data_IF_572131507721
#
_entry.id   IF_572131507721
#
_cell.length_a   1.000
_cell.length_b   1.000
_cell.length_c   1.000
_cell.angle_alpha   90.00
_cell.angle_beta   90.00
_cell.angle_gamma   90.00
#
_symmetry.space_group_name_H-M   'P 1'
#
loop_
_entity.id
_entity.type
_entity.pdbx_description
1 polymer ?
#
# COMPACT_ATOMS: atom_id res chain seq x y z
N UNK A 1 10.36 9.87 -15.02
CA UNK A 1 9.35 10.23 -14.09
C UNK A 1 9.13 9.14 -13.23
N UNK A 2 9.52 8.94 -11.77
CA UNK A 2 9.35 8.72 -11.04
C UNK A 2 9.15 8.99 -9.51
N UNK A 3 8.34 8.21 -8.87
CA UNK A 3 8.03 8.28 -6.77
C UNK A 3 8.01 7.14 -6.64
N UNK A 4 8.27 7.34 -5.27
CA UNK A 4 8.18 6.21 -4.76
C UNK A 4 7.52 7.15 -3.29
N UNK A 5 6.24 6.05 -2.64
CA UNK A 5 5.99 6.64 -1.57
C UNK A 5 5.74 5.08 -0.74
N UNK A 6 6.12 6.20 0.65
CA UNK A 6 6.25 4.70 1.77
C UNK A 6 5.48 5.18 3.01
N UNK A 7 4.17 4.01 3.34
CA UNK A 7 3.01 4.52 4.28
C UNK A 7 3.69 3.53 5.16
N UNK A 8 3.81 4.22 6.28
CA UNK A 8 4.45 3.12 7.77
C UNK A 8 3.09 3.06 8.42
N UNK A 9 3.58 2.57 9.19
CA UNK A 9 2.28 1.96 10.92
C UNK A 9 1.61 1.56 10.33
N UNK A 10 0.88 1.11 8.92
CA UNK A 10 -0.77 0.62 8.61
C UNK A 10 -1.13 -0.54 9.39
N UNK A 11 -2.05 0.01 9.95
CA UNK A 11 -2.70 -1.04 10.72
C UNK A 11 -3.43 -2.60 10.35
N UNK A 12 -2.67 -2.88 9.54
CA UNK A 12 -3.16 -4.39 8.73
C UNK A 12 -1.93 -5.19 8.48
N UNK A 13 -2.40 -6.56 8.67
CA UNK A 13 -1.03 -7.85 8.72
C UNK A 13 -0.44 -7.47 7.63
N UNK A 14 0.92 -7.56 7.48
CA UNK A 14 1.45 -7.40 5.69
C UNK A 14 1.14 -8.93 5.12
N UNK A 15 0.36 -9.99 5.87
CA UNK A 15 0.10 -10.86 4.73
C UNK A 15 -0.88 -10.68 4.15
N UNK A 16 -2.06 -9.84 4.76
CA UNK A 16 -3.02 -8.94 4.30
C UNK A 16 -2.73 -7.96 3.02
N UNK A 17 -1.84 -7.45 3.25
CA UNK A 17 -1.72 -6.26 2.50
C UNK A 17 -0.77 -6.97 0.65
N UNK A 18 -0.05 -7.78 1.42
CA UNK A 18 0.10 -8.52 0.35
C UNK A 18 -0.50 -9.74 -0.41
N UNK A 19 -1.29 -10.07 0.00
CA UNK A 19 -2.39 -10.67 -0.67
C UNK A 19 -3.40 -9.37 -1.90
N UNK A 20 -3.56 -8.11 -1.64
CA UNK A 20 -3.72 -7.27 -2.58
C UNK A 20 -2.60 -6.98 -3.02
N UNK A 21 -1.79 -6.54 -2.74
CA UNK A 21 -1.09 -6.14 -3.45
C UNK A 21 -0.08 -7.34 -4.57
N UNK A 22 -0.41 -8.53 -4.85
CA UNK A 22 -0.48 -9.39 -5.64
C UNK A 22 -0.91 -9.17 -6.88
N UNK A 23 0.05 -9.04 -7.80
CA UNK A 23 -0.03 -8.57 -9.26
C UNK A 23 -0.54 -7.37 -9.99
N UNK A 24 0.05 -6.36 -8.78
CA UNK A 24 -0.18 -5.00 -8.90
C UNK A 24 1.10 -4.70 -9.29
N UNK A 25 1.86 -5.78 -8.98
CA UNK A 25 3.75 -5.08 -10.18
C UNK A 25 3.46 -5.09 -11.39
N UNK A 26 3.98 -4.31 -12.30
CA UNK A 26 4.47 -4.25 -13.87
C UNK A 26 2.95 -3.82 -14.14
N UNK A 27 1.34 -3.39 -13.86
CA UNK A 27 0.35 -2.94 -13.60
C UNK A 27 0.34 -2.04 -14.09
N UNK A 28 -0.48 -1.11 -15.54
CA UNK A 28 -1.03 0.01 -15.18
C UNK A 28 -1.37 0.91 -14.15
N UNK A 29 -1.32 1.90 -13.93
CA UNK A 29 -1.91 2.40 -12.50
C UNK A 29 -3.27 2.92 -12.60
N UNK A 30 -3.66 3.06 -14.25
CA UNK A 30 -5.19 3.03 -13.93
C UNK A 30 -6.14 2.15 -14.13
N UNK A 31 -5.49 0.45 -14.44
CA UNK A 31 -5.81 -0.23 -14.15
C UNK A 31 -5.56 -1.11 -12.72
N UNK A 32 -4.44 -0.55 -12.44
CA UNK A 32 -4.42 -0.76 -10.75
C UNK A 32 -5.51 -0.10 -10.00
N UNK A 33 -5.92 1.07 -10.41
CA UNK A 33 -7.01 2.05 -9.63
C UNK A 33 -8.26 1.36 -10.01
N UNK A 34 -8.68 0.90 -10.94
CA UNK A 34 -9.93 0.41 -11.34
C UNK A 34 -10.33 -0.93 -10.25
N UNK A 35 -8.64 -1.81 -10.47
CA UNK A 35 -8.91 -3.29 -9.72
C UNK A 35 -9.04 -2.91 -8.22
N UNK A 36 -8.48 -1.93 -7.71
CA UNK A 36 -8.35 -1.55 -6.03
C UNK A 36 -9.99 -1.13 -5.68
N UNK A 37 -10.44 -0.21 -6.48
CA UNK A 37 -12.03 0.28 -6.08
C UNK A 37 -12.97 -0.56 -6.33
N UNK A 38 -12.67 -2.00 -6.83
CA UNK A 38 -13.71 -3.19 -6.82
C UNK A 38 -13.37 -4.19 -6.01
N UNK A 39 -12.58 -3.59 -4.78
CA UNK A 39 -11.72 -4.72 -3.68
C UNK A 39 -12.69 -4.14 -2.70
N UNK A 40 -13.58 -5.08 -1.98
CA UNK A 40 -14.24 -4.75 -0.52
C UNK A 40 -13.04 -4.84 0.21
N UNK A 41 -11.84 -5.10 0.16
CA UNK A 41 -10.81 -5.37 1.39
C UNK A 41 -10.19 -4.13 1.95
N UNK A 42 -9.77 -4.21 2.98
CA UNK A 42 -9.73 -2.87 4.19
C UNK A 42 -8.34 -2.26 3.44
N UNK A 43 -7.17 -3.61 2.93
CA UNK A 43 -5.91 -3.26 2.21
C UNK A 43 -5.56 -2.17 1.39
N UNK A 44 -6.96 -2.81 0.33
CA UNK A 44 -7.05 -2.18 -0.97
C UNK A 44 -7.34 -0.26 -0.93
N UNK A 45 -7.95 -0.18 0.42
CA UNK A 45 -7.92 1.41 0.51
C UNK A 45 -6.99 2.05 0.93
N UNK A 46 -5.67 1.60 1.67
CA UNK A 46 -4.18 1.65 1.91
C UNK A 46 -3.49 1.86 1.05
N UNK A 47 -3.68 0.83 -0.02
CA UNK A 47 -2.83 0.97 -1.19
C UNK A 47 -3.19 2.15 -2.38
N UNK A 48 -4.72 1.95 -2.48
CA UNK A 48 -5.17 2.58 -3.29
C UNK A 48 -4.97 4.37 -2.64
N UNK A 49 -4.90 4.71 -1.52
CA UNK A 49 -4.56 6.23 -0.88
C UNK A 49 -3.09 6.13 -1.42
N UNK A 50 -1.95 5.46 -1.01
CA UNK A 50 -0.82 5.37 -1.59
C UNK A 50 -0.60 5.93 -3.23
N UNK A 51 -0.91 5.00 -4.02
CA UNK A 51 -1.20 5.38 -5.38
C UNK A 51 -1.51 6.77 -5.68
N UNK A 52 -2.77 7.29 -5.09
CA UNK A 52 -3.39 8.36 -5.40
C UNK A 52 -2.03 9.23 -5.11
N UNK A 53 -1.55 9.20 -3.54
CA UNK A 53 -0.01 9.95 -3.29
C UNK A 53 0.99 10.02 -4.04
N UNK A 54 1.22 9.36 -4.53
CA UNK A 54 2.61 9.24 -5.41
C UNK A 54 1.78 9.58 -6.69
N UNK A 55 0.95 9.55 -7.00
CA UNK A 55 0.29 10.12 -8.81
C UNK A 55 0.24 11.80 -8.34
N UNK A 56 -0.30 12.47 -7.40
CA UNK A 56 -0.59 13.47 -6.97
C UNK A 56 1.30 14.21 -6.61
N UNK A 57 2.12 13.45 -6.42
CA UNK A 57 3.52 14.11 -6.40
C UNK A 57 3.80 14.32 -7.84
N UNK A 58 3.84 13.27 -8.35
CA UNK A 58 4.18 12.97 -9.61
C UNK A 58 4.05 14.12 -10.72
N UNK A 59 2.52 14.45 -10.33
CA UNK A 59 1.83 15.65 -11.14
C UNK A 59 2.82 17.15 -10.76
N UNK A 60 2.67 17.35 -9.47
CA UNK A 60 3.18 18.66 -9.13
C UNK A 60 4.64 18.79 -9.33
N UNK A 61 5.08 17.66 -9.46
CA UNK A 61 6.04 17.87 -10.07
C UNK A 61 7.45 17.75 -11.81
N UNK A 62 6.13 17.24 -12.00
CA UNK A 62 6.62 17.12 -13.89
C UNK A 62 5.65 18.10 -14.34
N UNK A 63 5.63 18.74 -15.09
CA UNK A 63 5.19 19.39 -16.14
C UNK A 63 4.41 18.53 -17.16
N UNK A 64 4.89 17.39 -17.43
CA UNK A 64 4.54 16.39 -18.56
C UNK A 64 4.35 15.35 -18.20
N UNK A 65 3.38 15.14 -17.13
CA UNK A 65 2.74 14.06 -16.36
C UNK A 65 1.59 13.59 -17.44
N UNK A 66 1.37 11.97 -17.81
CA UNK A 66 0.67 11.99 -18.23
C UNK A 66 0.08 10.50 -17.50
N UNK A 67 -0.44 10.31 -17.06
CA UNK A 67 -0.84 9.19 -16.02
C UNK A 67 -1.32 8.10 -16.64
N UNK A 68 -1.97 8.19 -17.98
CA UNK A 68 -1.96 7.01 -19.02
C UNK A 68 -0.67 6.19 -18.68
N UNK A 69 0.39 6.53 -18.91
CA UNK A 69 1.90 6.23 -19.19
C UNK A 69 2.56 5.14 -18.07
N UNK A 70 2.03 5.68 -16.80
CA UNK A 70 2.50 5.40 -15.79
C UNK A 70 2.33 3.82 -15.18
N UNK A 71 3.58 3.03 -14.67
CA UNK A 71 2.93 1.64 -14.18
C UNK A 71 3.44 1.78 -12.76
N UNK A 72 2.99 0.97 -11.92
CA UNK A 72 3.54 0.78 -10.47
C UNK A 72 4.59 -0.42 -10.64
N UNK A 73 5.96 0.07 -10.68
CA UNK A 73 7.46 -0.56 -11.14
C UNK A 73 7.42 -1.37 -10.04
N UNK A 74 7.37 -1.15 -8.82
CA UNK A 74 7.91 -2.00 -7.80
C UNK A 74 6.30 -1.91 -6.85
N UNK A 75 5.75 -2.54 -5.78
CA UNK A 75 5.27 -2.72 -4.58
C UNK A 75 5.64 -3.90 -3.49
N UNK A 76 6.02 -3.49 -2.48
CA UNK A 76 5.94 -4.59 -1.39
C UNK A 76 5.58 -3.92 -0.12
N UNK A 77 5.47 -5.15 0.83
CA UNK A 77 5.33 -4.33 2.08
C UNK A 77 6.16 -5.28 3.08
N UNK A 78 6.46 -4.58 4.02
CA UNK A 78 7.76 -5.24 4.94
C UNK A 78 6.81 -5.05 6.47
N UNK A 79 7.37 -6.08 7.63
CA UNK A 79 6.59 -6.38 8.31
C UNK A 79 7.11 -4.89 9.90
N UNK A 80 5.75 -4.15 10.27
CA UNK A 80 6.00 -3.17 10.91
C UNK A 80 6.12 -3.41 12.53
N UNK A 81 6.45 -2.47 13.49
CA UNK A 81 6.24 -3.29 15.13
C UNK A 81 5.12 -4.13 14.82
N UNK A 82 5.30 -4.98 15.98
CA UNK A 82 3.86 -5.49 16.59
C UNK A 82 3.48 -5.01 17.98
N UNK A 83 2.86 -4.61 18.23
CA UNK A 83 2.21 -3.38 19.31
C UNK A 83 1.39 -4.58 20.02
N UNK A 84 1.78 -4.83 21.29
CA UNK A 84 1.33 -5.72 22.18
C UNK A 84 0.37 -4.96 23.37
N UNK A 85 -0.94 -5.82 23.36
CA UNK A 85 -1.87 -5.00 24.02
C UNK A 85 -2.40 -6.09 25.03
N UNK A 86 -3.01 -5.89 26.47
CA UNK A 86 -3.65 -6.77 27.05
C UNK A 86 -4.78 -6.49 27.33
N UNK A 87 -5.76 -7.55 27.55
CA UNK A 87 -7.17 -7.35 27.64
C UNK A 87 -7.62 -7.69 29.31
N UNK A 88 -7.55 -7.32 30.07
CA UNK A 88 -8.21 -8.16 31.58
C UNK A 88 -9.09 -8.72 31.25
N UNK A 89 -9.43 -9.90 31.68
CA UNK A 89 -10.60 -11.42 31.89
C UNK A 89 -10.73 -11.44 32.79
N UNK A 90 -12.12 -12.48 33.12
CA UNK A 90 -12.45 -12.65 34.01
C UNK A 90 -11.29 -13.53 35.27
N UNK A 91 -11.61 -13.36 36.19
CA UNK A 91 -10.61 -14.30 37.17
C UNK A 91 -9.25 -13.40 37.40
N UNK A 92 -9.16 -12.31 36.82
CA UNK A 92 -7.61 -11.41 37.32
C UNK A 92 -6.78 -11.92 36.02
N UNK A 93 -7.43 -12.78 34.97
CA UNK A 93 -6.30 -13.04 33.77
C UNK A 93 -6.05 -11.63 33.06
N UNK A 94 -5.12 -11.39 32.40
CA UNK A 94 -4.87 -10.72 31.21
C UNK A 94 -4.74 -11.60 29.78
N UNK A 95 -5.04 -10.99 29.08
CA UNK A 95 -4.99 -11.92 27.53
C UNK A 95 -4.22 -10.75 26.35
N UNK A 96 -3.07 -11.27 26.18
CA UNK A 96 -2.19 -10.58 24.86
C UNK A 96 -3.03 -10.53 23.81
N UNK A 97 -3.00 -8.99 23.48
CA UNK A 97 -2.99 -9.04 21.95
C UNK A 97 -2.05 -8.44 20.94
N UNK A 98 -1.93 -8.84 20.11
CA UNK A 98 -0.83 -8.90 19.01
C UNK A 98 -1.47 -8.12 17.70
N UNK A 99 -1.20 -6.38 17.78
CA UNK A 99 -1.51 -5.42 16.67
C UNK A 99 -0.53 -5.26 15.87
N UNK A 100 -0.93 -6.11 14.69
CA UNK A 100 0.40 -5.99 13.88
C UNK A 100 0.53 -4.98 12.36
N UNK A 101 1.58 -4.19 12.38
CA UNK A 101 1.27 -3.14 11.52
C UNK A 101 2.14 -3.89 10.64
N UNK A 102 1.91 -2.48 9.31
CA UNK A 102 2.93 -2.99 8.07
C UNK A 102 3.25 -1.83 7.16
N UNK A 103 4.61 -1.73 7.07
CA UNK A 103 5.22 -0.65 6.01
C UNK A 103 4.89 -1.17 4.76
N UNK A 104 4.21 -0.11 3.89
CA UNK A 104 3.63 -0.15 2.52
C UNK A 104 5.17 0.47 1.30
N UNK A 105 5.55 0.06 0.35
CA UNK A 105 6.28 0.97 -0.35
C UNK A 105 5.69 0.55 -2.12
N UNK A 106 5.52 1.89 -2.55
CA UNK A 106 4.73 1.56 -3.44
C UNK A 106 6.29 2.73 -4.67
N UNK A 107 6.48 2.06 -5.68
CA UNK A 107 6.97 2.33 -6.58
C UNK A 107 6.27 2.69 -7.75
N UNK A 108 6.12 3.95 -8.71
CA UNK A 108 5.56 4.57 -9.74
C UNK A 108 6.29 4.96 -10.56
N UNK A 109 6.11 4.65 -12.06
CA UNK A 109 7.11 5.26 -12.79
C UNK A 109 6.54 5.78 -14.28
N UNK A 110 7.36 5.78 -15.13
CA UNK A 110 6.99 5.66 -16.70
C UNK A 110 6.79 4.40 -17.13
N UNK A 111 6.30 3.74 -18.16
CA UNK A 111 6.31 2.67 -19.08
C UNK A 111 7.44 3.04 -20.22
N UNK A 112 8.33 3.03 -19.59
CA UNK A 112 9.56 2.97 -20.51
C UNK A 112 9.81 1.72 -20.99
N UNK A 113 9.45 1.38 -22.37
CA UNK A 113 9.58 0.03 -23.16
C UNK A 113 11.54 0.54 -23.46
N UNK A 114 11.88 0.05 -23.03
CA UNK A 114 13.70 0.07 -23.35
C UNK A 114 13.91 -0.38 -24.31
#
# INVERSE_FOLDING_TARGET
>A
METTVTVKHLKQSPTKVRFVLKGLKGMNVDLAINKLDNNNKKASNFILKAIKSGLSNLENNNSDYNQSNLIISNAFVDSGPTLKRFRPRAMGRASQILKRTSHLTITISNNKKG
#
